data_IF_482665255539
#
_entry.id   IF_482665255539
#
_cell.length_a   1.000
_cell.length_b   1.000
_cell.length_c   1.000
_cell.angle_alpha   90.00
_cell.angle_beta   90.00
_cell.angle_gamma   90.00
#
_symmetry.space_group_name_H-M   'P 1'
#
loop_
_entity.id
_entity.type
_entity.pdbx_description
1 polymer ?
#
# COMPACT_ATOMS: atom_id res chain seq x y z
N UNK A 1 20.93 -24.99 -6.50
CA UNK A 1 20.79 -23.23 -5.80
C UNK A 1 19.72 -22.99 -6.66
N UNK A 2 18.61 -23.09 -5.56
CA UNK A 2 17.17 -22.73 -5.83
C UNK A 2 16.96 -21.41 -4.90
N UNK A 3 16.95 -20.23 -5.65
CA UNK A 3 16.79 -19.18 -5.19
C UNK A 3 15.53 -19.01 -4.76
N UNK A 4 14.88 -19.09 -3.45
CA UNK A 4 13.46 -18.89 -2.96
C UNK A 4 13.23 -17.69 -2.90
N UNK A 5 13.09 -17.05 -3.75
CA UNK A 5 12.28 -15.56 -3.61
C UNK A 5 11.40 -15.26 -2.57
N UNK A 6 11.72 -14.89 -1.81
CA UNK A 6 11.13 -14.38 -0.25
C UNK A 6 10.14 -13.55 -0.94
N UNK A 7 8.26 -14.24 -1.17
CA UNK A 7 7.58 -13.20 -2.01
C UNK A 7 7.31 -12.27 -0.58
N UNK A 8 7.95 -11.52 -0.34
CA UNK A 8 7.55 -10.31 0.82
C UNK A 8 6.23 -9.74 0.53
N UNK A 9 5.55 -9.94 1.76
CA UNK A 9 4.20 -9.43 1.50
C UNK A 9 3.76 -8.17 1.08
N UNK A 10 2.72 -8.09 -0.37
CA UNK A 10 2.61 -6.87 -0.37
C UNK A 10 1.27 -6.72 -0.40
N UNK A 11 0.90 -5.41 0.47
CA UNK A 11 -0.34 -4.84 0.31
C UNK A 11 -1.09 -4.39 -0.90
N UNK A 12 -2.02 -4.39 -1.28
CA UNK A 12 -2.51 -3.95 -2.16
C UNK A 12 -4.04 -2.87 -2.00
N UNK A 13 -3.51 -1.38 -1.87
CA UNK A 13 -4.36 -0.78 -1.17
C UNK A 13 -5.15 0.37 -2.43
N UNK A 14 -6.64 0.71 -2.60
CA UNK A 14 -7.13 1.74 -2.94
C UNK A 14 -6.90 2.94 -1.77
N UNK A 15 -6.29 3.70 -1.97
CA UNK A 15 -6.33 4.60 -1.01
C UNK A 15 -7.31 6.24 -1.86
N UNK A 16 -8.47 6.09 -1.37
CA UNK A 16 -9.10 7.23 -1.70
C UNK A 16 -9.20 7.05 -3.67
N UNK A 17 -9.17 6.33 -4.18
CA UNK A 17 -8.93 6.02 -5.54
C UNK A 17 -7.64 6.17 -5.87
N UNK A 18 -6.97 6.27 -5.26
CA UNK A 18 -5.26 5.63 -5.71
C UNK A 18 -5.02 4.23 -5.11
N UNK A 19 -4.48 3.74 -6.81
CA UNK A 19 -3.78 2.32 -6.04
C UNK A 19 -1.89 2.59 -5.42
N UNK A 20 -1.85 2.14 -4.09
CA UNK A 20 -0.95 2.18 -3.67
C UNK A 20 -0.27 0.36 -3.04
N UNK A 21 0.58 0.64 -3.61
CA UNK A 21 1.34 -0.72 -2.91
C UNK A 21 2.28 -0.66 -1.49
N UNK A 22 1.94 -1.17 -0.90
CA UNK A 22 3.25 -1.11 0.82
C UNK A 22 3.46 -2.88 1.16
N UNK A 23 4.68 -1.98 0.98
CA UNK A 23 5.62 -3.77 0.73
C UNK A 23 6.18 -3.27 2.24
N UNK A 24 6.85 -4.92 3.19
CA UNK A 24 7.74 -5.07 4.12
C UNK A 24 9.14 -4.96 3.83
N UNK A 25 9.52 -4.27 4.43
CA UNK A 25 11.27 -4.05 3.91
C UNK A 25 11.80 -4.39 5.53
N UNK A 26 13.07 -4.43 5.67
CA UNK A 26 14.25 -4.52 6.62
C UNK A 26 13.93 -3.66 7.50
N UNK A 27 13.95 -2.26 7.00
CA UNK A 27 13.65 -0.96 7.60
C UNK A 27 12.51 -0.71 8.34
N UNK A 28 11.25 -1.38 7.92
CA UNK A 28 10.02 -0.93 8.02
C UNK A 28 8.89 -1.25 6.71
N UNK A 29 8.60 -0.02 6.37
CA UNK A 29 7.39 -0.25 5.54
C UNK A 29 7.42 0.74 3.98
N UNK A 30 7.77 -0.13 3.15
CA UNK A 30 7.87 1.40 1.65
C UNK A 30 6.36 1.07 0.92
N UNK A 31 6.07 2.15 1.11
CA UNK A 31 4.98 2.65 0.00
C UNK A 31 5.44 2.90 -1.44
N UNK A 32 4.74 2.58 -2.14
CA UNK A 32 4.62 2.90 -3.93
C UNK A 32 3.24 3.19 -4.59
N UNK A 33 3.27 4.11 -4.96
CA UNK A 33 1.95 4.55 -6.09
C UNK A 33 2.33 3.15 -7.17
N UNK A 34 1.14 2.88 -8.14
CA UNK A 34 1.12 2.31 -9.14
C UNK A 34 0.68 3.00 -9.94
N UNK A 35 1.66 3.42 -11.19
CA UNK A 35 0.99 4.33 -12.67
C UNK A 35 -0.05 3.56 -13.36
N UNK A 36 -0.62 3.91 -13.90
CA UNK A 36 -1.80 3.36 -15.44
C UNK A 36 -1.10 2.97 -16.22
N UNK A 37 0.33 2.40 -16.26
CA UNK A 37 1.34 1.44 -17.14
C UNK A 37 1.83 -0.24 -16.69
N UNK A 38 1.64 -0.02 -15.14
CA UNK A 38 1.71 -0.92 -13.77
C UNK A 38 3.16 -0.77 -13.24
N UNK A 39 3.59 0.37 -13.89
CA UNK A 39 5.01 0.70 -13.05
C UNK A 39 4.55 1.19 -11.86
N UNK A 40 5.83 0.57 -10.88
CA UNK A 40 5.41 1.59 -9.31
C UNK A 40 6.79 2.63 -9.25
N UNK A 41 6.45 3.99 -8.54
CA UNK A 41 6.99 4.94 -7.88
C UNK A 41 6.72 4.91 -6.75
N UNK A 42 8.40 4.98 -5.78
CA UNK A 42 8.27 5.33 -4.53
C UNK A 42 7.55 6.07 -4.05
N UNK A 43 6.38 5.85 -3.29
CA UNK A 43 5.78 6.94 -2.30
C UNK A 43 6.47 7.39 -1.07
N UNK A 44 7.73 8.58 -1.29
CA UNK A 44 7.98 9.07 -0.14
C UNK A 44 6.99 10.11 0.84
N UNK A 45 6.39 10.43 0.27
CA UNK A 45 5.49 11.24 0.86
C UNK A 45 4.30 9.73 2.04
N UNK A 46 4.23 8.69 1.72
CA UNK A 46 3.86 7.87 2.59
C UNK A 46 4.70 7.45 3.31
N UNK A 47 5.31 7.89 4.60
CA UNK A 47 5.56 7.48 5.69
C UNK A 47 4.98 6.26 6.67
N UNK A 48 5.11 5.18 6.67
CA UNK A 48 4.87 4.53 7.21
C UNK A 48 5.47 4.14 8.32
N UNK A 49 5.05 3.73 9.91
CA UNK A 49 5.96 4.11 10.93
C UNK A 49 5.90 1.99 10.54
N UNK A 50 7.57 1.96 11.29
CA UNK A 50 8.20 0.62 11.32
C UNK A 50 6.84 -0.34 12.15
N UNK A 51 6.39 0.35 13.07
CA UNK A 51 5.82 -0.82 14.50
C UNK A 51 4.95 -1.28 14.15
N UNK A 52 4.13 -0.78 12.92
CA UNK A 52 2.39 -1.03 12.61
C UNK A 52 2.88 -2.55 12.23
N UNK A 53 1.81 -3.10 12.57
CA UNK A 53 1.01 -4.31 12.05
C UNK A 53 0.24 -4.12 10.41
N UNK A 54 0.28 -5.15 10.19
CA UNK A 54 -0.46 -5.28 8.40
C UNK A 54 -2.07 -4.79 8.56
N UNK A 55 -2.59 -5.14 9.75
CA UNK A 55 -3.97 -4.72 9.86
C UNK A 55 -4.25 -3.07 9.89
N UNK A 56 -3.22 -2.87 10.42
CA UNK A 56 -3.38 -1.20 10.76
C UNK A 56 -3.13 -0.24 9.91
N UNK A 57 -2.23 -0.63 8.88
CA UNK A 57 -2.17 0.15 7.78
C UNK A 57 -2.72 0.80 6.95
N UNK A 58 -4.14 -0.51 6.58
CA UNK A 58 -5.10 0.65 6.24
C UNK A 58 -5.52 1.91 7.04
N UNK A 59 -6.08 1.84 7.93
CA UNK A 59 -6.82 2.67 8.88
C UNK A 59 -5.73 3.98 8.80
N UNK A 60 -3.92 3.53 9.30
CA UNK A 60 -3.06 4.58 8.88
C UNK A 60 -3.06 5.66 8.12
N UNK A 61 -3.38 4.92 6.61
CA UNK A 61 -3.46 5.71 5.17
C UNK A 61 -4.41 6.43 5.29
N UNK A 62 -5.84 5.67 5.69
CA UNK A 62 -6.78 6.75 5.91
C UNK A 62 -6.89 7.87 6.91
N UNK A 63 -5.75 7.85 7.75
CA UNK A 63 -5.86 9.07 8.70
C UNK A 63 -4.90 9.98 7.60
N UNK A 64 -3.51 9.60 8.02
CA UNK A 64 -2.35 10.32 6.50
C UNK A 64 -3.42 11.17 5.36
N UNK A 65 -4.07 10.16 4.74
CA UNK A 65 -4.19 10.84 3.42
C UNK A 65 -5.76 11.61 3.41
N UNK A 66 -6.75 11.72 4.93
CA UNK A 66 -7.74 11.89 4.52
C UNK A 66 -8.33 12.93 3.45
N UNK A 67 -7.16 14.09 3.12
CA UNK A 67 -7.87 15.35 2.22
C UNK A 67 -7.98 14.44 0.76
N UNK A 68 -7.33 13.25 0.68
CA UNK A 68 -8.08 12.56 -0.39
C UNK A 68 -9.01 12.11 -0.80
N UNK A 69 -9.93 12.01 0.13
CA UNK A 69 -11.23 11.66 0.19
C UNK A 69 -12.26 11.69 -0.81
N UNK A 70 -12.87 11.57 -1.70
CA UNK A 70 -13.68 12.05 -2.58
C UNK A 70 -15.06 11.39 -2.17
N UNK A 71 -16.12 12.20 -3.06
CA UNK A 71 -17.76 11.39 -2.47
C UNK A 71 -17.52 10.27 -3.72
N UNK A 72 -16.55 9.95 -4.31
CA UNK A 72 -16.70 8.86 -5.36
C UNK A 72 -15.77 7.60 -4.47
N UNK A 73 -14.69 8.29 -3.99
CA UNK A 73 -13.47 7.24 -3.03
C UNK A 73 -13.47 8.00 -1.34
N UNK A 74 -14.48 7.36 -0.60
CA UNK A 74 -14.67 7.92 0.58
C UNK A 74 -13.68 7.06 1.86
N UNK A 75 -13.11 6.32 1.13
CA UNK A 75 -12.17 5.46 2.45
C UNK A 75 -11.12 4.52 1.65
N UNK A 76 -10.49 4.06 2.59
CA UNK A 76 -9.26 3.32 1.93
C UNK A 76 -9.62 2.04 1.99
N UNK A 77 -9.53 1.05 0.74
CA UNK A 77 -10.07 -0.35 0.66
C UNK A 77 -8.92 -1.51 0.65
N UNK A 78 -8.52 -2.48 0.89
CA UNK A 78 -7.55 -4.14 0.40
C UNK A 78 -8.13 -3.77 -0.69
N UNK A 79 -6.79 -4.02 -1.37
CA UNK A 79 -7.52 -4.53 -2.60
C UNK A 79 -6.73 -6.18 -2.63
N UNK A 80 -7.62 -7.30 -2.16
CA UNK A 80 -7.11 -7.92 -2.28
C UNK A 80 -6.59 -8.67 -3.84
N UNK A 81 -6.03 -9.62 -3.89
CA UNK A 81 -5.78 -10.28 -5.18
C UNK A 81 -6.28 -11.45 -4.75
N UNK A 82 -7.58 -11.28 -5.20
CA UNK A 82 -8.63 -12.48 -5.96
C UNK A 82 -8.00 -13.06 -7.36
N UNK A 83 -8.08 -14.16 -6.71
CA UNK A 83 -7.78 -15.00 -7.93
C UNK A 83 -8.91 -15.22 -8.71
N UNK A 84 -9.67 -14.61 -9.47
CA UNK A 84 -11.02 -15.56 -10.10
C UNK A 84 -10.90 -14.74 -12.20
#
# INVERSE_FOLDING_TARGET
MEEHKEVRPVLRLDVFGRQVLVQRTEGGWAAFYVGLDGKRRRAYDLVIPPSLEEVEIGGYLADLCHEWATHQHPAVRRLDADPA
#
